data_IF_975303138523
#
_entry.id   IF_975303138523
#
_cell.length_a   1.000
_cell.length_b   1.000
_cell.length_c   1.000
_cell.angle_alpha   90.00
_cell.angle_beta   90.00
_cell.angle_gamma   90.00
#
_symmetry.space_group_name_H-M   'P 1'
#
loop_
_entity.id
_entity.type
_entity.pdbx_description
1 polymer ?
#
# COMPACT_ATOMS: atom_id res chain seq x y z
N UNK A 1 7.31 -12.76 16.28
CA UNK A 1 8.75 -13.04 15.29
C UNK A 1 9.35 -14.27 16.10
N UNK A 2 9.56 -14.46 17.80
CA UNK A 2 10.07 -15.30 18.35
C UNK A 2 10.24 -16.74 18.14
N UNK A 3 8.98 -17.48 17.35
CA UNK A 3 8.67 -18.78 16.94
C UNK A 3 9.18 -19.13 15.87
N UNK A 4 8.78 -17.79 14.67
CA UNK A 4 9.74 -17.92 13.30
C UNK A 4 11.43 -18.23 13.70
N UNK A 5 12.26 -17.24 14.61
CA UNK A 5 13.65 -17.26 14.53
C UNK A 5 14.10 -18.30 15.29
N UNK A 6 13.49 -18.95 16.34
CA UNK A 6 14.04 -20.29 16.73
C UNK A 6 13.95 -21.74 15.97
N UNK A 7 12.38 -21.70 14.56
CA UNK A 7 12.72 -22.61 13.33
C UNK A 7 14.01 -22.06 12.78
N UNK A 8 14.33 -20.75 12.18
CA UNK A 8 15.13 -20.80 11.14
C UNK A 8 16.80 -20.62 11.89
N UNK A 9 16.87 -20.79 13.26
CA UNK A 9 18.10 -21.31 13.87
C UNK A 9 18.43 -22.57 13.74
N UNK A 10 17.27 -23.17 13.52
CA UNK A 10 17.53 -24.85 13.58
C UNK A 10 17.65 -25.43 11.80
N UNK A 11 17.21 -24.76 11.19
CA UNK A 11 17.61 -24.75 9.87
C UNK A 11 19.49 -24.46 9.38
N UNK A 12 19.82 -25.41 8.48
CA UNK A 12 21.24 -24.62 7.87
C UNK A 12 21.20 -24.38 6.83
N UNK A 13 20.30 -23.97 6.20
CA UNK A 13 20.34 -23.39 4.99
C UNK A 13 18.91 -22.88 5.23
N UNK A 14 18.70 -21.35 4.51
CA UNK A 14 17.78 -20.43 4.77
C UNK A 14 17.59 -19.80 3.12
N UNK A 15 16.50 -19.17 2.72
CA UNK A 15 16.15 -18.02 1.26
C UNK A 15 15.29 -17.48 2.19
N UNK A 16 15.27 -16.33 2.27
CA UNK A 16 14.03 -15.11 2.18
C UNK A 16 13.64 -14.78 1.02
N UNK A 17 12.42 -14.43 0.40
CA UNK A 17 11.97 -13.72 -0.62
C UNK A 17 10.81 -12.95 -0.09
N UNK A 18 10.59 -11.83 -1.02
CA UNK A 18 9.68 -11.13 -0.83
C UNK A 18 9.70 -10.31 -2.49
N UNK A 19 8.43 -9.98 -3.08
CA UNK A 19 8.52 -8.99 -4.29
C UNK A 19 8.68 -7.63 -3.83
N UNK A 20 8.44 -7.03 -2.88
CA UNK A 20 8.65 -5.40 -2.48
C UNK A 20 9.53 -5.75 -1.36
N UNK A 21 10.34 -5.11 -1.41
CA UNK A 21 11.61 -4.95 -0.03
C UNK A 21 11.00 -4.39 1.59
N UNK A 22 9.97 -3.56 1.08
CA UNK A 22 9.14 -2.69 2.57
C UNK A 22 7.97 -2.89 2.64
N UNK A 23 7.52 -2.55 3.38
CA UNK A 23 5.88 -1.92 3.33
C UNK A 23 5.99 -0.76 3.65
N UNK A 24 6.78 0.03 4.72
CA UNK A 24 6.78 1.10 5.12
C UNK A 24 8.16 1.34 4.82
N UNK A 25 9.20 1.26 5.52
CA UNK A 25 10.35 1.55 5.55
C UNK A 25 11.66 0.76 5.48
N UNK A 26 12.92 0.95 5.18
CA UNK A 26 13.81 -0.23 5.46
C UNK A 26 14.22 -1.41 6.49
N UNK A 27 13.93 -0.70 7.69
CA UNK A 27 13.57 -1.35 8.45
C UNK A 27 12.65 -2.80 8.58
N UNK A 28 11.60 -3.10 7.43
CA UNK A 28 11.14 -4.13 7.14
C UNK A 28 11.68 -5.19 6.29
N UNK A 29 12.80 -4.50 5.82
CA UNK A 29 14.07 -5.34 4.86
C UNK A 29 14.87 -5.98 6.52
N UNK A 30 15.36 -4.85 7.04
CA UNK A 30 16.01 -5.56 8.14
C UNK A 30 15.44 -6.22 8.74
N UNK A 31 14.69 -6.41 8.68
CA UNK A 31 13.74 -7.68 9.52
C UNK A 31 13.92 -9.09 9.39
N UNK A 32 13.72 -8.66 7.96
CA UNK A 32 13.93 -10.02 7.15
C UNK A 32 15.58 -10.29 6.91
N UNK A 33 16.35 -9.49 6.78
CA UNK A 33 17.82 -9.46 7.01
C UNK A 33 18.13 -10.08 7.94
N UNK A 34 17.85 -10.02 9.39
CA UNK A 34 18.24 -10.63 10.38
C UNK A 34 17.29 -12.03 11.19
N UNK A 35 16.68 -12.14 9.86
CA UNK A 35 15.96 -13.57 10.01
C UNK A 35 17.22 -14.22 9.57
N UNK A 36 17.58 -14.04 8.20
CA UNK A 36 18.66 -15.26 7.01
C UNK A 36 19.77 -15.06 7.70
N UNK A 37 20.35 -13.49 8.61
CA UNK A 37 21.72 -13.95 8.90
C UNK A 37 21.26 -14.35 10.94
N UNK A 38 20.09 -15.08 11.43
CA UNK A 38 20.23 -15.84 12.06
C UNK A 38 20.06 -14.99 14.14
N UNK A 39 19.23 -13.79 13.50
CA UNK A 39 19.48 -13.04 14.36
C UNK A 39 20.42 -12.29 14.89
N UNK A 40 21.78 -12.11 14.08
CA UNK A 40 22.72 -11.47 14.70
C UNK A 40 22.68 -10.06 14.28
N UNK A 41 21.89 -9.10 13.52
CA UNK A 41 21.57 -7.64 13.28
C UNK A 41 20.76 -7.15 14.53
N UNK A 42 19.87 -8.21 15.19
CA UNK A 42 18.33 -7.82 15.89
C UNK A 42 18.86 -5.90 16.78
N UNK A 43 17.65 -5.22 16.46
CA UNK A 43 17.44 -3.98 16.73
C UNK A 43 18.69 -3.26 16.34
N UNK A 44 19.39 -3.85 15.27
CA UNK A 44 20.72 -2.45 14.71
C UNK A 44 19.94 -1.49 13.30
N UNK A 45 20.20 -0.47 13.49
CA UNK A 45 19.67 -0.02 11.97
C UNK A 45 20.37 -0.17 10.92
N UNK A 46 19.60 0.06 9.50
CA UNK A 46 20.13 -0.15 8.49
C UNK A 46 21.35 0.55 8.49
N UNK A 47 22.95 -0.32 8.03
CA UNK A 47 24.24 0.29 7.58
C UNK A 47 24.67 -0.44 6.46
N UNK A 48 25.10 0.22 4.98
CA UNK A 48 25.69 -0.62 3.88
C UNK A 48 26.30 -1.78 4.31
N UNK A 49 27.36 -1.43 5.26
CA UNK A 49 27.82 -2.40 5.85
C UNK A 49 27.93 -4.40 6.11
N UNK A 50 26.25 -3.79 6.51
CA UNK A 50 25.16 -5.40 7.07
C UNK A 50 25.26 -6.22 5.93
N UNK A 51 25.04 -5.48 4.80
CA UNK A 51 24.42 -6.01 3.55
C UNK A 51 25.71 -7.17 3.49
N UNK A 52 27.29 -6.89 3.57
CA UNK A 52 28.10 -8.18 3.64
C UNK A 52 28.21 -9.66 3.96
N UNK A 53 26.89 -9.47 5.11
CA UNK A 53 26.47 -10.94 5.76
C UNK A 53 25.78 -11.62 5.03
N UNK A 54 25.18 -11.14 4.12
CA UNK A 54 24.38 -12.20 3.15
C UNK A 54 24.56 -11.73 1.47
N UNK A 55 24.22 -12.76 0.80
CA UNK A 55 23.80 -12.92 -0.34
C UNK A 55 22.11 -12.47 -0.91
N UNK A 56 22.36 -10.82 -1.31
CA UNK A 56 21.48 -10.08 -1.28
C UNK A 56 21.00 -10.39 -3.11
N UNK A 57 20.08 -10.50 -3.57
CA UNK A 57 19.34 -10.39 -4.86
C UNK A 57 18.19 -9.85 -4.88
N UNK A 58 18.20 -8.22 -5.62
CA UNK A 58 17.16 -7.91 -5.71
C UNK A 58 16.96 -7.20 -6.82
N UNK A 59 15.55 -7.82 -8.04
CA UNK A 59 15.31 -7.42 -9.02
C UNK A 59 14.32 -5.85 -8.49
N UNK A 60 14.97 -4.57 -9.25
CA UNK A 60 14.39 -3.95 -8.76
C UNK A 60 12.85 -3.44 -9.57
N UNK A 61 12.02 -3.53 -9.08
CA UNK A 61 10.22 -2.95 -9.32
C UNK A 61 9.87 -1.21 -9.32
N UNK A 62 9.94 -1.38 -9.97
CA UNK A 62 8.95 0.37 -10.51
C UNK A 62 8.09 0.42 -10.18
N UNK A 63 7.36 0.56 -9.19
CA UNK A 63 5.85 0.85 -8.86
C UNK A 63 5.56 2.51 -9.65
N UNK A 64 4.56 2.26 -10.54
CA UNK A 64 4.00 3.71 -11.09
C UNK A 64 2.66 3.76 -10.55
N UNK A 65 1.87 4.65 -9.89
CA UNK A 65 0.89 4.83 -9.87
C UNK A 65 -0.03 5.71 -10.47
N UNK A 66 -0.63 6.25 -11.66
CA UNK A 66 -1.13 7.20 -12.23
C UNK A 66 -2.73 7.49 -11.19
N UNK A 67 -2.73 8.73 -11.54
CA UNK A 67 -3.80 9.22 -11.25
C UNK A 67 -5.09 9.18 -12.61
N UNK A 68 -5.91 8.69 -12.10
CA UNK A 68 -7.38 9.06 -13.12
C UNK A 68 -8.63 10.34 -12.03
N UNK A 69 -8.24 11.82 -12.87
CA UNK A 69 -8.75 12.39 -12.07
C UNK A 69 -10.07 12.23 -12.67
N UNK A 70 -11.12 12.98 -10.96
CA UNK A 70 -12.56 12.77 -10.32
C UNK A 70 -13.14 14.18 -10.39
N UNK A 71 -13.57 14.73 -11.15
CA UNK A 71 -14.14 16.31 -10.68
C UNK A 71 -15.49 15.95 -9.48
N UNK A 72 -15.30 16.70 -8.65
CA UNK A 72 -16.37 17.00 -7.68
C UNK A 72 -17.07 18.28 -7.62
N UNK A 73 -18.43 17.68 -8.15
CA UNK A 73 -19.44 19.27 -8.05
C UNK A 73 -18.94 20.09 -6.46
N UNK A 74 -19.52 21.75 -6.73
CA UNK A 74 -20.28 22.45 -5.46
C UNK A 74 -20.49 21.90 -4.32
N UNK A 75 -21.47 20.78 -4.81
CA UNK A 75 -22.39 20.73 -3.95
C UNK A 75 -22.02 19.17 -2.94
N UNK A 76 -20.80 18.65 -3.46
CA UNK A 76 -20.20 17.39 -3.10
C UNK A 76 -18.91 18.01 -2.13
N UNK A 77 -18.26 19.14 -2.45
CA UNK A 77 -17.55 19.74 -1.81
C UNK A 77 -18.14 20.20 -0.90
N UNK A 78 -18.73 20.75 -0.75
CA UNK A 78 -19.72 21.51 0.66
C UNK A 78 -20.22 20.28 1.81
N UNK A 79 -20.94 19.48 0.99
CA UNK A 79 -21.12 18.26 1.49
C UNK A 79 -19.95 17.18 2.32
N UNK A 80 -18.37 17.25 1.99
CA UNK A 80 -17.21 16.72 2.38
C UNK A 80 -16.58 17.84 3.61
N UNK A 81 -16.76 18.94 3.02
CA UNK A 81 -16.68 20.14 4.47
C UNK A 81 -17.47 20.16 5.38
N UNK A 82 -18.31 19.84 5.09
CA UNK A 82 -19.51 20.00 6.51
C UNK A 82 -19.29 18.22 7.17
N UNK A 83 -18.94 17.56 6.69
CA UNK A 83 -18.95 16.59 6.91
C UNK A 83 -16.99 16.37 8.06
N UNK A 84 -16.31 16.91 7.41
CA UNK A 84 -15.03 17.05 8.04
C UNK A 84 -15.85 17.84 9.28
N UNK A 85 -15.91 18.94 9.00
CA UNK A 85 -16.18 19.59 10.73
C UNK A 85 -17.04 18.58 11.34
N UNK A 86 -18.11 17.97 10.93
CA UNK A 86 -18.43 17.24 12.43
C UNK A 86 -17.62 16.29 12.49
N UNK A 87 -16.81 15.75 11.72
CA UNK A 87 -16.13 14.21 12.53
C UNK A 87 -15.34 15.11 13.28
N UNK A 88 -14.58 15.95 12.93
CA UNK A 88 -13.65 17.32 13.44
C UNK A 88 -14.25 17.00 15.30
N UNK A 89 -15.49 17.92 15.13
CA UNK A 89 -15.81 18.47 16.46
C UNK A 89 -16.59 17.35 17.38
N UNK A 90 -17.01 16.70 16.36
CA UNK A 90 -17.49 14.75 17.24
C UNK A 90 -16.90 13.75 17.59
N UNK A 91 -15.39 14.23 17.64
CA UNK A 91 -13.83 13.30 17.88
C UNK A 91 -13.90 12.81 19.40
N UNK A 92 -14.10 13.96 19.67
CA UNK A 92 -13.48 13.89 21.44
C UNK A 92 -12.32 13.14 21.63
N UNK A 93 -12.02 12.02 22.73
CA UNK A 93 -11.50 11.16 22.46
C UNK A 93 -10.65 9.62 21.48
N UNK A 94 -11.79 9.57 20.92
CA UNK A 94 -11.48 8.63 19.82
C UNK A 94 -10.38 8.97 18.49
N UNK A 95 -9.93 7.97 18.47
CA UNK A 95 -8.95 8.12 17.41
C UNK A 95 -9.29 8.93 16.11
N UNK A 96 -8.19 9.87 16.13
CA UNK A 96 -8.08 11.08 14.60
C UNK A 96 -7.48 10.40 13.34
N UNK A 97 -6.88 8.83 13.08
CA UNK A 97 -7.02 8.17 12.16
C UNK A 97 -8.32 7.64 11.83
N UNK A 98 -9.60 7.77 12.06
CA UNK A 98 -10.84 7.41 11.54
C UNK A 98 -11.55 8.68 10.99
N UNK A 99 -10.78 9.87 11.12
CA UNK A 99 -11.14 10.72 10.45
C UNK A 99 -11.08 10.86 8.71
N UNK A 100 -9.78 10.59 8.25
CA UNK A 100 -9.46 10.41 6.83
C UNK A 100 -10.38 9.46 6.53
N UNK A 101 -9.98 7.88 7.29
CA UNK A 101 -10.96 6.64 7.01
C UNK A 101 -12.19 6.98 6.48
N UNK A 102 -12.92 7.86 7.07
CA UNK A 102 -14.71 8.02 6.59
C UNK A 102 -14.94 8.91 5.14
N UNK A 103 -13.97 10.07 5.56
CA UNK A 103 -13.99 11.29 4.46
C UNK A 103 -13.35 10.08 3.59
N UNK A 104 -12.57 9.45 3.15
CA UNK A 104 -11.76 9.17 1.59
C UNK A 104 -13.20 8.15 1.20
N UNK A 105 -14.50 7.55 2.23
CA UNK A 105 -15.52 6.89 1.51
C UNK A 105 -16.75 7.87 0.87
N UNK A 106 -16.64 9.07 1.08
CA UNK A 106 -16.92 10.62 1.01
C UNK A 106 -16.82 10.32 -1.12
N UNK A 107 -15.68 9.98 -1.40
CA UNK A 107 -15.33 10.15 -2.52
C UNK A 107 -15.38 8.97 -3.43
N UNK A 108 -15.99 8.15 -2.95
CA UNK A 108 -16.30 6.82 -3.49
C UNK A 108 -17.69 7.69 -4.65
N UNK A 109 -18.73 8.06 -4.16
CA UNK A 109 -19.97 8.22 -5.06
C UNK A 109 -19.49 9.23 -6.55
N UNK A 110 -18.18 10.15 -6.03
CA UNK A 110 -18.22 11.19 -6.89
C UNK A 110 -17.54 10.31 -8.00
N UNK A 111 -16.61 9.06 -7.40
CA UNK A 111 -15.84 8.01 -8.61
C UNK A 111 -16.96 7.17 -9.40
N UNK A 112 -17.91 6.86 -8.97
CA UNK A 112 -19.15 5.69 -9.59
C UNK A 112 -19.19 6.43 -11.13
N UNK A 113 -19.16 7.59 -11.35
CA UNK A 113 -19.73 8.42 -12.76
C UNK A 113 -18.14 8.11 -13.93
N UNK A 114 -17.27 7.92 -13.07
CA UNK A 114 -16.05 7.28 -13.85
C UNK A 114 -15.42 5.44 -13.69
N UNK A 115 -16.42 5.26 -13.56
CA UNK A 115 -16.37 3.84 -13.83
C UNK A 115 -17.09 3.18 -15.11
N UNK A 116 -15.93 2.18 -16.17
CA UNK A 116 -15.60 2.32 -17.08
C UNK A 116 -16.14 0.68 -17.33
N UNK A 117 -17.22 0.05 -17.88
CA UNK A 117 -17.65 -0.93 -18.59
C UNK A 117 -16.59 -1.99 -18.97
N UNK A 118 -16.48 -3.03 -18.28
CA UNK A 118 -15.15 -4.49 -18.70
C UNK A 118 -13.93 -3.88 -18.27
N UNK A 119 -13.59 -2.70 -17.46
CA UNK A 119 -12.49 -2.59 -16.29
C UNK A 119 -12.67 -3.31 -15.17
N UNK A 120 -11.71 -3.86 -14.39
CA UNK A 120 -11.71 -4.44 -12.91
C UNK A 120 -10.98 -3.43 -12.14
N UNK A 121 -11.82 -3.34 -11.33
CA UNK A 121 -11.62 -2.47 -10.54
C UNK A 121 -10.94 -3.64 -8.49
N UNK A 122 -10.43 -2.58 -7.49
CA UNK A 122 -9.75 -2.49 -6.65
C UNK A 122 -10.34 -1.57 -5.61
N UNK A 123 -10.94 -2.11 -4.44
CA UNK A 123 -11.36 -0.74 -3.46
C UNK A 123 -11.47 -1.26 -2.39
N UNK A 124 -11.69 -0.94 -0.82
CA UNK A 124 -11.78 -1.04 0.15
C UNK A 124 -13.04 -2.62 0.84
N UNK A 125 -13.79 -1.75 -0.31
CA UNK A 125 -15.01 -2.78 0.46
C UNK A 125 -16.04 -3.08 -0.82
N UNK A 126 -17.26 -3.08 -1.06
CA UNK A 126 -18.29 -3.66 -2.20
C UNK A 126 -19.32 -3.27 -2.31
N UNK A 127 -19.19 -2.39 -1.40
CA UNK A 127 -20.61 -0.77 -0.61
C UNK A 127 -21.28 -0.85 -1.68
N UNK A 128 -20.47 0.05 -2.87
CA UNK A 128 -21.11 0.53 -3.93
C UNK A 128 -21.70 -0.14 -5.16
N UNK A 129 -21.61 -1.39 -5.06
CA UNK A 129 -21.84 -2.52 -5.96
C UNK A 129 -21.53 -2.63 -7.18
N UNK A 130 -20.13 -1.73 -7.21
CA UNK A 130 -19.99 -2.07 -8.62
C UNK A 130 -18.76 -3.34 -9.29
N UNK A 131 -19.99 -3.73 -10.59
CA UNK A 131 -19.95 -4.96 -10.76
C UNK A 131 -18.02 -5.38 -11.55
N UNK A 132 -18.07 -6.77 -11.32
CA UNK A 132 -15.98 -6.66 -11.30
C UNK A 132 -14.96 -6.34 -10.30
N UNK A 133 -15.84 -5.24 -8.81
CA UNK A 133 -14.99 -4.98 -8.34
C UNK A 133 -14.40 -6.26 -7.07
N UNK A 134 -12.89 -6.14 -6.72
CA UNK A 134 -12.29 -7.15 -5.83
C UNK A 134 -12.51 -6.20 -4.91
N UNK A 135 -12.04 -6.66 -3.74
CA UNK A 135 -11.84 -6.07 -2.54
C UNK A 135 -10.00 -6.33 -2.40
N UNK A 136 -9.19 -5.79 -1.42
CA UNK A 136 -8.55 -5.62 -0.91
C UNK A 136 -7.62 -7.34 0.04
N UNK A 137 -8.55 -7.69 0.05
CA UNK A 137 -8.75 -9.20 0.54
C UNK A 137 -9.05 -10.46 0.07
N UNK A 138 -8.62 -10.12 -1.43
CA UNK A 138 -8.96 -11.55 -2.38
C UNK A 138 -7.58 -12.41 -1.93
N UNK A 139 -7.58 -13.85 -2.05
CA UNK A 139 -6.90 -14.39 -2.38
C UNK A 139 -5.87 -14.65 -3.77
N UNK A 140 -6.95 -14.10 -4.69
CA UNK A 140 -6.05 -13.87 -6.39
C UNK A 140 -6.87 -12.69 -6.84
N UNK A 141 -5.94 -12.11 -7.90
CA UNK A 141 -6.29 -10.97 -8.82
C UNK A 141 -6.53 -11.72 -10.58
N UNK A 142 -7.01 -12.22 -10.73
CA UNK A 142 -6.98 -12.75 -12.18
C UNK A 142 -7.98 -12.09 -12.63
N UNK A 143 -9.09 -11.02 -12.98
CA UNK A 143 -9.37 -10.25 -13.98
C UNK A 143 -8.21 -9.15 -14.01
N UNK A 144 -7.02 -9.36 -13.84
CA UNK A 144 -6.26 -7.74 -14.45
C UNK A 144 -5.98 -7.40 -15.23
N UNK A 145 -5.47 -5.92 -15.97
CA UNK A 145 -5.06 -4.92 -14.79
C UNK A 145 -6.43 -4.11 -14.09
N UNK A 146 -6.09 -4.27 -12.74
CA UNK A 146 -6.97 -3.24 -11.95
C UNK A 146 -6.73 -2.13 -11.72
N UNK A 147 -8.05 -1.27 -11.38
CA UNK A 147 -7.80 0.25 -11.19
C UNK A 147 -7.98 0.67 -10.14
N UNK A 148 -7.32 0.89 -8.97
CA UNK A 148 -7.48 1.32 -7.56
C UNK A 148 -8.31 2.18 -7.65
N UNK A 149 -9.93 1.67 -7.30
CA UNK A 149 -11.17 2.87 -7.05
C UNK A 149 -10.76 3.50 -5.51
N UNK A 150 -10.46 2.78 -4.57
CA UNK A 150 -9.69 3.56 -3.41
C UNK A 150 -9.06 3.09 -2.89
N UNK A 151 -7.75 3.75 -2.52
CA UNK A 151 -6.59 3.13 -2.06
C UNK A 151 -6.87 2.55 -0.34
N UNK A 152 -6.24 1.30 -0.18
CA UNK A 152 -6.21 0.85 1.34
C UNK A 152 -5.74 2.29 2.61
N UNK A 153 -5.99 1.38 3.39
CA UNK A 153 -4.98 2.10 4.69
C UNK A 153 -3.70 1.53 4.92
N UNK A 154 -3.50 -0.08 5.16
CA UNK A 154 -2.39 -0.63 4.82
C UNK A 154 -1.94 -0.77 3.86
N UNK A 155 -0.42 -0.43 4.08
CA UNK A 155 0.55 -0.61 2.52
C UNK A 155 0.09 -2.35 2.20
N UNK A 156 0.95 -2.80 2.68
CA UNK A 156 1.13 -4.24 2.84
C UNK A 156 -0.27 -4.87 1.42
N UNK A 157 -1.86 -4.23 2.29
CA UNK A 157 -3.14 -4.84 1.69
C UNK A 157 -2.84 -4.47 -0.03
N UNK A 158 -2.25 -3.18 -0.22
CA UNK A 158 -1.90 -2.84 -1.48
C UNK A 158 -0.88 -3.37 -2.21
N UNK A 159 0.29 -3.72 -2.14
CA UNK A 159 1.62 -4.43 -1.88
C UNK A 159 0.77 -5.78 -2.26
N UNK A 160 -0.02 -6.61 -1.75
CA UNK A 160 -0.85 -7.75 -2.50
C UNK A 160 -1.61 -7.81 -3.41
N UNK A 161 -1.97 -6.59 -3.67
CA UNK A 161 -2.84 -6.56 -4.82
C UNK A 161 -1.79 -6.58 -6.08
N UNK A 162 -0.73 -5.62 -5.86
CA UNK A 162 0.54 -5.41 -6.63
C UNK A 162 1.28 -6.88 -7.28
N UNK A 163 1.52 -7.56 -6.06
CA UNK A 163 1.81 -9.05 -5.71
C UNK A 163 1.33 -10.05 -6.87
N UNK A 164 0.00 -10.13 -6.50
CA UNK A 164 -0.97 -11.50 -7.00
C UNK A 164 -1.45 -11.27 -8.27
N UNK A 165 -1.74 -9.88 -8.81
CA UNK A 165 -2.41 -9.27 -10.00
C UNK A 165 -1.41 -9.33 -11.29
N UNK A 166 0.00 -9.58 -10.85
CA UNK A 166 1.54 -9.13 -11.31
C UNK A 166 1.69 -7.94 -12.09
N UNK A 167 1.44 -6.74 -11.54
CA UNK A 167 0.86 -5.15 -12.08
C UNK A 167 2.07 -3.98 -11.00
N UNK A 168 2.76 -4.00 -12.04
CA UNK A 168 4.00 -2.80 -11.54
C UNK A 168 3.19 -1.08 -12.01
N UNK A 169 2.44 -1.05 -12.74
CA UNK A 169 1.63 0.38 -13.00
C UNK A 169 0.33 -0.21 -12.81
N UNK A 170 -0.32 1.17 -12.06
CA UNK A 170 -1.78 1.14 -11.61
C UNK A 170 -2.48 2.57 -11.82
N UNK A 171 -3.58 2.45 -12.12
CA UNK A 171 -4.49 3.77 -12.41
C UNK A 171 -4.96 3.70 -11.45
N UNK A 172 -5.18 4.90 -10.70
CA UNK A 172 -5.57 5.27 -9.49
C UNK A 172 -7.28 6.27 -9.56
N UNK A 173 -8.34 6.22 -9.34
CA UNK A 173 -9.40 6.85 -9.32
C UNK A 173 -8.99 8.17 -8.17
N UNK A 174 -9.10 9.43 -8.61
CA UNK A 174 -8.66 10.27 -7.29
C UNK A 174 -9.71 11.49 -7.85
N UNK A 175 -10.53 11.66 -6.84
CA UNK A 175 -10.87 12.93 -7.10
C UNK A 175 -10.28 14.38 -6.65
N UNK A 176 -10.92 15.59 -6.63
CA UNK A 176 -10.44 16.86 -6.28
C UNK A 176 -10.65 17.33 -4.43
N UNK A 177 -11.12 16.10 -4.01
CA UNK A 177 -11.05 16.02 -2.43
C UNK A 177 -9.49 15.79 -1.86
N UNK A 178 -9.86 16.61 -0.99
CA UNK A 178 -8.17 16.62 -0.23
C UNK A 178 -8.17 15.48 0.13
N UNK A 179 -8.64 14.49 0.90
CA UNK A 179 -8.73 13.33 1.29
C UNK A 179 -8.41 11.83 0.24
N UNK A 180 -8.53 11.93 -1.42
CA UNK A 180 -7.87 11.46 -2.04
C UNK A 180 -6.67 11.61 -2.63
N UNK A 181 -6.23 13.00 -2.85
CA UNK A 181 -5.02 13.82 -2.93
C UNK A 181 -3.95 13.15 -1.80
N UNK A 182 -4.14 13.24 -0.56
CA UNK A 182 -3.36 12.70 0.49
C UNK A 182 -3.03 10.96 0.45
N UNK A 183 -4.32 10.30 -0.31
CA UNK A 183 -4.03 8.95 0.27
C UNK A 183 -2.98 8.67 -1.39
N UNK A 184 -3.21 9.64 -2.80
CA UNK A 184 -2.10 9.65 -3.93
C UNK A 184 -0.95 9.66 -3.59
N UNK A 185 -0.43 10.92 -3.22
CA UNK A 185 0.69 11.60 -2.25
C UNK A 185 1.30 10.07 -1.60
N UNK A 186 0.40 9.43 -0.44
CA UNK A 186 1.36 8.90 0.50
C UNK A 186 1.83 7.41 -0.17
N UNK A 187 1.31 7.31 -1.01
CA UNK A 187 1.64 5.86 -2.25
C UNK A 187 2.39 6.06 -2.86
N UNK A 188 1.98 7.43 -3.76
CA UNK A 188 3.30 7.83 -4.38
C UNK A 188 4.88 7.66 -4.01
N UNK A 189 4.77 8.40 -2.47
CA UNK A 189 5.98 8.46 -1.81
C UNK A 189 6.64 7.06 -1.46
N UNK A 190 5.62 6.45 -0.95
CA UNK A 190 5.87 4.99 -0.90
C UNK A 190 6.48 4.09 -1.60
N UNK A 191 5.63 4.16 -3.41
CA UNK A 191 6.51 3.28 -4.44
C UNK A 191 7.79 4.28 -4.74
N UNK A 192 8.24 5.59 -4.31
CA UNK A 192 9.44 6.34 -4.55
C UNK A 192 10.65 5.50 -3.61
N UNK A 193 10.19 5.24 -2.23
CA UNK A 193 11.01 4.25 -0.94
C UNK A 193 11.09 3.53 -1.07
N UNK A 194 9.55 2.54 -2.11
CA UNK A 194 10.26 0.52 -2.34
C UNK A 194 11.50 0.92 -3.47
N UNK A 195 11.62 2.05 -4.48
CA UNK A 195 12.80 2.01 -5.36
C UNK A 195 14.15 2.13 -4.17
N UNK A 196 13.74 3.51 -3.39
CA UNK A 196 15.45 3.90 -3.47
C UNK A 196 15.66 3.15 -2.37
N UNK A 197 15.13 1.83 -1.41
CA UNK A 197 15.48 0.88 -0.92
C UNK A 197 15.68 0.02 -1.74
N UNK A 198 15.49 -0.73 -2.46
CA UNK A 198 15.97 -1.72 -4.12
C UNK A 198 17.56 -1.19 -4.32
N UNK A 199 17.41 0.06 -4.44
CA UNK A 199 18.87 0.45 -5.18
C UNK A 199 19.84 0.29 -3.98
N UNK A 200 19.59 1.17 -2.73
CA UNK A 200 20.17 0.98 -1.06
C UNK A 200 20.58 -0.77 -0.99
N UNK A 201 19.92 -1.44 -1.16
CA UNK A 201 20.27 -2.78 -0.85
C UNK A 201 21.10 -3.41 -2.02
N UNK A 202 20.60 -3.04 -3.59
CA UNK A 202 21.66 -3.54 -4.26
C UNK A 202 22.75 -3.00 -4.46
N UNK A 203 23.69 -2.03 -3.59
CA UNK A 203 24.93 -1.43 -3.77
C UNK A 203 25.90 -2.38 -2.58
N UNK A 204 25.48 -3.26 -2.00
CA UNK A 204 26.38 -4.05 -1.15
C UNK A 204 26.47 -5.70 -2.20
#
# INVERSE_FOLDING_TARGET
>A
YNCIRHFLNQTPHQLIFQRLPIIDTIDDFMTLFDWDTRSQWRRESFSPDVLTAAKIVCNPVEIRIRPVRVETTAAQKAAYQAEKRRLIDGIGQRDPHTIPRHLHLMGGKAKMAAIVDGRSYVGRNDRLKIPGMATYKETTYPAGPYTAFEFPHNVIDFADVLTLADQTEIDALVTDLKVDEWYLQRYQEWAGRVSDVCTAISQG
#
